data_IF_710174920498
#
_entry.id   IF_710174920498
#
_cell.length_a   1.000
_cell.length_b   1.000
_cell.length_c   1.000
_cell.angle_alpha   90.00
_cell.angle_beta   90.00
_cell.angle_gamma   90.00
#
_symmetry.space_group_name_H-M   'P 1'
#
loop_
_entity.id
_entity.type
_entity.pdbx_description
1 polymer ?
2 non-polymer ?
3 non-polymer ?
4 water ?
#
# COMPACT_ATOMS: atom_id res chain seq x y z
N UNK A 1 12.61 -13.71 3.37
CA UNK A 1 12.59 -12.23 3.65
C UNK A 1 11.38 -11.61 2.97
N UNK A 2 11.55 -10.87 1.87
CA UNK A 2 10.41 -10.19 1.25
C UNK A 2 9.81 -11.13 0.22
N UNK A 3 10.43 -12.27 -0.09
CA UNK A 3 10.10 -12.97 -1.35
C UNK A 3 8.65 -13.44 -1.44
N UNK A 4 8.00 -13.78 -0.34
CA UNK A 4 6.63 -14.25 -0.45
C UNK A 4 5.68 -13.11 -0.81
N UNK A 5 6.10 -11.82 -0.66
CA UNK A 5 5.27 -10.70 -1.07
C UNK A 5 5.35 -10.43 -2.56
N UNK A 6 6.33 -10.97 -3.26
CA UNK A 6 6.56 -10.60 -4.65
C UNK A 6 5.50 -11.16 -5.55
N UNK A 7 5.12 -10.43 -6.56
CA UNK A 7 4.21 -10.90 -7.58
C UNK A 7 3.13 -9.87 -7.84
N UNK A 8 2.07 -10.35 -8.51
CA UNK A 8 0.95 -9.53 -8.94
C UNK A 8 -0.26 -9.91 -8.09
N UNK A 9 -0.90 -8.90 -7.53
CA UNK A 9 -1.96 -9.07 -6.56
C UNK A 9 -3.17 -8.22 -6.99
N UNK A 10 -4.36 -8.74 -6.74
CA UNK A 10 -5.60 -8.06 -7.14
C UNK A 10 -6.46 -7.80 -5.93
N UNK A 11 -7.08 -6.62 -5.84
CA UNK A 11 -7.94 -6.31 -4.70
C UNK A 11 -9.20 -7.16 -4.74
N UNK A 12 -9.52 -7.80 -3.59
CA UNK A 12 -10.70 -8.65 -3.50
C UNK A 12 -11.58 -8.31 -2.29
N UNK A 13 -11.20 -7.37 -1.44
CA UNK A 13 -12.03 -6.96 -0.30
C UNK A 13 -11.51 -5.64 0.19
N UNK A 14 -12.40 -4.78 0.68
CA UNK A 14 -11.96 -3.49 1.25
C UNK A 14 -12.92 -3.09 2.38
N UNK A 15 -12.32 -2.73 3.51
CA UNK A 15 -13.06 -2.30 4.68
C UNK A 15 -12.49 -0.95 5.14
N UNK A 16 -13.37 0.03 5.26
CA UNK A 16 -13.06 1.34 5.84
C UNK A 16 -12.08 2.17 5.00
N UNK A 17 -11.99 1.91 3.68
CA UNK A 17 -11.12 2.74 2.87
C UNK A 17 -11.63 4.18 2.80
N UNK A 18 -12.95 4.36 2.74
CA UNK A 18 -13.46 5.73 2.73
C UNK A 18 -13.04 6.47 4.00
N UNK A 19 -13.13 5.82 5.16
CA UNK A 19 -12.72 6.45 6.41
C UNK A 19 -11.26 6.89 6.33
N UNK A 20 -10.40 6.00 5.82
CA UNK A 20 -8.99 6.30 5.70
C UNK A 20 -8.73 7.49 4.77
N UNK A 21 -9.35 7.44 3.58
CA UNK A 21 -9.20 8.55 2.64
C UNK A 21 -9.71 9.86 3.22
N UNK A 22 -10.85 9.81 3.89
CA UNK A 22 -11.40 11.02 4.47
C UNK A 22 -10.46 11.59 5.52
N UNK A 23 -9.85 10.72 6.34
CA UNK A 23 -8.90 11.16 7.37
C UNK A 23 -7.72 11.92 6.74
N UNK A 24 -7.27 11.44 5.58
CA UNK A 24 -6.22 12.07 4.82
C UNK A 24 -6.68 13.38 4.12
N UNK A 25 -7.92 13.71 4.13
CA UNK A 25 -8.40 14.91 3.46
C UNK A 25 -8.68 14.73 1.98
N UNK A 26 -8.85 13.50 1.53
CA UNK A 26 -9.18 13.26 0.11
C UNK A 26 -10.62 13.73 -0.15
N UNK A 27 -10.81 14.43 -1.25
CA UNK A 27 -12.13 14.98 -1.58
C UNK A 27 -13.12 13.94 -1.96
N UNK A 28 -14.42 14.31 -1.83
CA UNK A 28 -15.52 13.32 -1.97
C UNK A 28 -15.52 12.67 -3.34
N UNK A 29 -15.20 13.41 -4.39
CA UNK A 29 -15.32 12.87 -5.76
C UNK A 29 -14.26 11.77 -5.95
N UNK A 30 -13.04 12.06 -5.47
CA UNK A 30 -11.96 11.07 -5.52
C UNK A 30 -12.33 9.87 -4.69
N UNK A 31 -12.86 10.08 -3.49
CA UNK A 31 -13.21 8.93 -2.64
C UNK A 31 -14.25 8.06 -3.32
N UNK A 32 -15.21 8.73 -3.98
CA UNK A 32 -16.31 8.03 -4.69
C UNK A 32 -15.72 7.08 -5.74
N UNK A 33 -14.86 7.60 -6.63
CA UNK A 33 -14.28 6.76 -7.67
C UNK A 33 -13.41 5.67 -7.05
N UNK A 34 -12.59 6.08 -6.09
CA UNK A 34 -11.68 5.12 -5.44
C UNK A 34 -12.43 3.96 -4.81
N UNK A 35 -13.62 4.20 -4.26
CA UNK A 35 -14.41 3.16 -3.59
C UNK A 35 -14.88 2.06 -4.54
N UNK A 36 -14.85 2.34 -5.85
CA UNK A 36 -15.30 1.39 -6.88
C UNK A 36 -14.17 0.90 -7.78
N UNK A 37 -12.95 1.20 -7.40
CA UNK A 37 -11.74 0.84 -8.14
C UNK A 37 -11.14 -0.42 -7.47
N UNK A 38 -10.60 -1.35 -8.26
CA UNK A 38 -9.94 -2.58 -7.74
C UNK A 38 -8.52 -2.57 -8.30
N UNK A 39 -7.56 -2.03 -7.58
CA UNK A 39 -6.22 -1.98 -8.10
C UNK A 39 -5.56 -3.34 -8.21
N UNK A 40 -4.54 -3.34 -9.07
CA UNK A 40 -3.55 -4.39 -9.16
C UNK A 40 -2.27 -3.85 -8.55
N UNK A 41 -1.69 -4.59 -7.60
CA UNK A 41 -0.40 -4.22 -7.01
C UNK A 41 0.63 -5.22 -7.45
N UNK A 42 1.74 -4.72 -7.98
CA UNK A 42 2.84 -5.57 -8.45
C UNK A 42 4.05 -5.22 -7.60
N UNK A 43 4.64 -6.25 -6.98
CA UNK A 43 5.80 -6.06 -6.11
C UNK A 43 6.92 -6.87 -6.75
N UNK A 44 8.01 -6.21 -7.08
CA UNK A 44 9.16 -6.82 -7.78
C UNK A 44 10.42 -6.45 -7.01
N UNK A 45 11.45 -7.28 -7.13
CA UNK A 45 12.75 -6.99 -6.55
C UNK A 45 13.82 -7.17 -7.59
N UNK A 46 14.89 -6.36 -7.46
CA UNK A 46 16.13 -6.53 -8.24
C UNK A 46 17.24 -6.28 -7.26
N UNK A 47 17.85 -7.36 -6.79
CA UNK A 47 18.79 -7.22 -5.73
C UNK A 47 18.07 -6.71 -4.53
N UNK A 48 18.56 -5.70 -3.91
CA UNK A 48 17.81 -5.40 -2.72
C UNK A 48 16.98 -4.08 -3.04
N UNK A 49 16.71 -3.71 -4.29
CA UNK A 49 15.73 -2.65 -4.59
C UNK A 49 14.40 -3.26 -4.91
N UNK A 50 13.39 -2.81 -4.19
CA UNK A 50 12.00 -3.20 -4.42
C UNK A 50 11.30 -2.13 -5.25
N UNK A 51 10.41 -2.56 -6.13
CA UNK A 51 9.53 -1.68 -6.85
C UNK A 51 8.10 -2.14 -6.60
N UNK A 52 7.25 -1.19 -6.22
CA UNK A 52 5.85 -1.47 -5.88
C UNK A 52 5.00 -0.59 -6.80
N UNK A 53 4.27 -1.22 -7.72
CA UNK A 53 3.37 -0.56 -8.67
C UNK A 53 1.96 -0.79 -8.18
N UNK A 54 1.16 0.26 -8.29
CA UNK A 54 -0.27 0.18 -8.04
C UNK A 54 -0.96 0.69 -9.29
N UNK A 55 -1.71 -0.18 -9.96
CA UNK A 55 -2.34 0.13 -11.24
C UNK A 55 -3.84 0.07 -11.09
N UNK A 56 -4.53 1.01 -11.74
CA UNK A 56 -5.98 0.96 -11.73
C UNK A 56 -6.52 1.79 -12.88
N UNK A 57 -7.84 1.77 -13.01
CA UNK A 57 -8.54 2.61 -13.96
C UNK A 57 -8.61 4.07 -13.55
N UNK A 58 -8.19 4.40 -12.35
CA UNK A 58 -8.29 5.78 -11.83
C UNK A 58 -6.93 6.40 -11.65
N UNK A 59 -6.15 5.94 -10.68
CA UNK A 59 -4.79 6.41 -10.42
C UNK A 59 -3.82 5.27 -10.54
N UNK A 60 -2.59 5.56 -11.05
CA UNK A 60 -1.46 4.64 -11.01
C UNK A 60 -0.36 5.30 -10.17
N UNK A 61 0.40 4.46 -9.46
CA UNK A 61 1.59 4.90 -8.78
C UNK A 61 2.70 3.85 -8.94
N UNK A 62 3.93 4.32 -8.73
CA UNK A 62 5.06 3.40 -8.65
C UNK A 62 6.09 4.03 -7.72
N UNK A 63 6.64 3.20 -6.83
CA UNK A 63 7.75 3.59 -5.97
C UNK A 63 8.84 2.53 -6.07
N UNK A 64 10.09 2.98 -5.95
CA UNK A 64 11.22 2.07 -5.79
C UNK A 64 11.99 2.50 -4.53
N UNK A 65 12.50 1.51 -3.80
CA UNK A 65 13.15 1.78 -2.54
C UNK A 65 14.03 0.61 -2.15
N UNK A 66 14.98 0.89 -1.29
CA UNK A 66 15.76 -0.08 -0.56
C UNK A 66 15.10 -0.26 0.81
N UNK A 67 14.91 -1.49 1.37
CA UNK A 67 14.40 -1.66 2.70
C UNK A 67 15.28 -0.91 3.63
N UNK A 68 14.67 -0.21 4.55
CA UNK A 68 15.35 0.45 5.60
C UNK A 68 16.06 1.73 5.21
N UNK A 69 15.82 2.27 4.00
CA UNK A 69 16.43 3.52 3.57
C UNK A 69 15.31 4.49 3.19
N UNK A 70 15.31 5.66 3.78
CA UNK A 70 14.26 6.65 3.53
C UNK A 70 14.27 7.07 2.06
N UNK A 71 13.10 7.37 1.55
CA UNK A 71 12.93 7.85 0.18
C UNK A 71 11.82 8.91 0.15
N UNK A 72 11.92 9.82 -0.81
CA UNK A 72 10.82 10.75 -1.09
C UNK A 72 9.74 10.03 -1.88
N UNK A 73 8.48 10.38 -1.62
CA UNK A 73 7.35 9.77 -2.30
C UNK A 73 6.29 10.85 -2.49
N UNK A 74 5.57 10.75 -3.61
CA UNK A 74 4.39 11.56 -3.88
C UNK A 74 3.23 10.58 -4.04
N UNK A 75 2.30 10.60 -3.11
CA UNK A 75 1.27 9.58 -3.04
C UNK A 75 0.19 9.76 -4.10
N UNK A 76 -0.72 8.77 -4.19
CA UNK A 76 -1.78 8.83 -5.17
C UNK A 76 -2.68 10.04 -5.00
N UNK A 77 -2.83 10.49 -3.75
CA UNK A 77 -3.61 11.67 -3.38
C UNK A 77 -2.74 12.93 -3.27
N UNK A 78 -1.54 12.88 -3.83
CA UNK A 78 -0.67 14.05 -4.03
C UNK A 78 -0.06 14.60 -2.73
N UNK A 79 0.10 13.77 -1.72
CA UNK A 79 0.91 14.16 -0.57
C UNK A 79 2.38 13.93 -0.89
N UNK A 80 3.22 14.89 -0.53
CA UNK A 80 4.70 14.77 -0.66
C UNK A 80 5.20 14.35 0.72
N UNK A 81 5.69 13.12 0.80
CA UNK A 81 6.00 12.50 2.08
C UNK A 81 7.44 11.96 2.11
N UNK A 82 7.92 11.73 3.29
CA UNK A 82 9.18 11.04 3.54
C UNK A 82 8.82 9.64 3.99
N UNK A 83 9.33 8.62 3.31
CA UNK A 83 8.88 7.26 3.49
C UNK A 83 10.03 6.32 3.83
N UNK A 84 9.66 5.24 4.50
CA UNK A 84 10.60 4.13 4.73
C UNK A 84 9.78 2.86 4.74
N UNK A 85 10.33 1.79 4.17
CA UNK A 85 9.71 0.48 4.17
C UNK A 85 10.70 -0.49 4.82
N UNK A 86 10.19 -1.30 5.75
CA UNK A 86 11.02 -2.27 6.43
C UNK A 86 10.24 -3.56 6.65
N UNK A 87 10.93 -4.65 6.90
CA UNK A 87 10.30 -5.86 7.38
C UNK A 87 10.29 -5.85 8.91
N UNK A 88 9.13 -6.14 9.47
CA UNK A 88 8.92 -6.09 10.94
C UNK A 88 7.96 -7.21 11.26
N UNK A 89 8.43 -8.22 11.97
CA UNK A 89 7.54 -9.33 12.29
C UNK A 89 7.06 -10.08 11.05
N UNK A 90 7.86 -10.07 10.01
CA UNK A 90 7.45 -10.71 8.76
C UNK A 90 6.49 -9.87 7.95
N UNK A 91 6.14 -8.67 8.39
CA UNK A 91 5.25 -7.78 7.70
C UNK A 91 6.07 -6.71 6.99
N UNK A 92 5.60 -6.30 5.82
CA UNK A 92 6.23 -5.21 5.08
C UNK A 92 5.56 -3.92 5.61
N UNK A 93 6.28 -3.07 6.34
CA UNK A 93 5.73 -1.88 6.97
C UNK A 93 6.24 -0.65 6.25
N UNK A 94 5.32 0.10 5.68
CA UNK A 94 5.60 1.35 4.95
C UNK A 94 5.08 2.51 5.81
N UNK A 95 6.01 3.36 6.24
CA UNK A 95 5.67 4.52 7.06
C UNK A 95 5.89 5.77 6.23
N UNK A 96 4.88 6.64 6.15
CA UNK A 96 4.95 7.94 5.47
C UNK A 96 4.82 9.05 6.49
N UNK A 97 5.65 10.07 6.36
CA UNK A 97 5.69 11.22 7.26
C UNK A 97 5.58 12.51 6.45
N UNK A 98 4.73 13.42 6.89
CA UNK A 98 4.64 14.75 6.25
C UNK A 98 3.96 15.71 7.20
N UNK A 99 4.44 16.91 7.30
CA UNK A 99 3.78 17.94 8.13
C UNK A 99 3.62 17.44 9.58
N UNK A 100 4.50 16.62 10.10
CA UNK A 100 4.34 16.05 11.41
C UNK A 100 3.31 14.92 11.51
N UNK A 101 2.56 14.66 10.47
CA UNK A 101 1.60 13.55 10.37
C UNK A 101 2.35 12.28 10.01
N UNK A 102 1.68 11.15 10.28
CA UNK A 102 2.18 9.85 9.86
C UNK A 102 1.02 8.99 9.40
N UNK A 103 1.31 8.09 8.48
CA UNK A 103 0.41 6.99 8.18
C UNK A 103 1.25 5.76 7.94
N UNK A 104 0.68 4.61 8.29
CA UNK A 104 1.33 3.33 8.02
C UNK A 104 0.48 2.50 7.08
N UNK A 105 1.20 1.79 6.22
CA UNK A 105 0.64 0.86 5.24
C UNK A 105 1.35 -0.46 5.50
N UNK A 106 0.66 -1.39 6.14
CA UNK A 106 1.28 -2.62 6.64
C UNK A 106 0.75 -3.78 5.81
N UNK A 107 1.65 -4.59 5.25
CA UNK A 107 1.26 -5.75 4.45
C UNK A 107 1.72 -7.01 5.15
N UNK A 108 0.79 -7.96 5.23
CA UNK A 108 1.11 -9.26 5.79
C UNK A 108 0.39 -10.34 5.02
N UNK A 109 0.96 -11.53 5.08
CA UNK A 109 0.41 -12.66 4.40
C UNK A 109 -0.35 -13.50 5.39
N UNK A 110 -1.59 -13.79 5.12
CA UNK A 110 -2.48 -14.67 5.94
C UNK A 110 -3.17 -15.63 4.96
N UNK A 111 -2.91 -16.91 5.16
CA UNK A 111 -3.52 -17.95 4.32
C UNK A 111 -3.29 -17.67 2.84
N UNK A 112 -2.11 -17.15 2.50
CA UNK A 112 -1.83 -16.89 1.07
C UNK A 112 -2.40 -15.58 0.56
N UNK A 113 -3.19 -14.85 1.33
CA UNK A 113 -3.74 -13.56 0.91
C UNK A 113 -2.86 -12.47 1.48
N UNK A 114 -2.77 -11.37 0.77
CA UNK A 114 -2.02 -10.20 1.21
C UNK A 114 -3.00 -9.21 1.85
N UNK A 115 -2.80 -8.97 3.14
CA UNK A 115 -3.67 -8.08 3.89
C UNK A 115 -2.90 -6.76 4.08
N UNK A 116 -3.48 -5.69 3.57
CA UNK A 116 -2.94 -4.34 3.66
C UNK A 116 -3.76 -3.58 4.71
N UNK A 117 -3.13 -3.15 5.77
CA UNK A 117 -3.78 -2.37 6.81
C UNK A 117 -3.24 -0.95 6.73
N UNK A 118 -4.13 0.01 6.53
CA UNK A 118 -3.80 1.42 6.39
C UNK A 118 -4.33 2.14 7.62
N UNK A 119 -3.45 2.86 8.32
CA UNK A 119 -3.85 3.57 9.53
C UNK A 119 -3.45 5.02 9.42
N UNK A 120 -4.38 5.93 9.65
CA UNK A 120 -4.08 7.38 9.76
C UNK A 120 -5.06 7.93 10.78
N UNK A 121 -4.57 8.72 11.72
CA UNK A 121 -5.46 9.19 12.76
C UNK A 121 -6.03 7.99 13.50
N UNK A 122 -7.32 7.94 13.66
CA UNK A 122 -7.98 6.78 14.24
C UNK A 122 -8.47 5.81 13.19
N UNK A 123 -8.44 6.18 11.90
CA UNK A 123 -8.99 5.35 10.83
C UNK A 123 -8.09 4.16 10.56
N UNK A 124 -8.71 3.00 10.48
CA UNK A 124 -8.00 1.76 10.19
C UNK A 124 -8.78 1.05 9.08
N UNK A 125 -8.10 0.93 7.94
CA UNK A 125 -8.67 0.29 6.74
C UNK A 125 -7.94 -1.02 6.47
N UNK A 126 -8.71 -2.05 6.13
CA UNK A 126 -8.11 -3.36 5.82
C UNK A 126 -8.52 -3.72 4.38
N UNK A 127 -7.52 -3.92 3.53
CA UNK A 127 -7.74 -4.29 2.11
C UNK A 127 -7.08 -5.64 1.88
N UNK A 128 -7.81 -6.53 1.22
CA UNK A 128 -7.30 -7.88 0.97
C UNK A 128 -7.02 -8.03 -0.52
N UNK A 129 -5.84 -8.54 -0.81
CA UNK A 129 -5.39 -8.82 -2.17
C UNK A 129 -5.16 -10.33 -2.32
N UNK A 130 -5.46 -10.85 -3.50
CA UNK A 130 -5.16 -12.28 -3.76
C UNK A 130 -4.14 -12.38 -4.87
N UNK A 131 -3.33 -13.42 -4.82
CA UNK A 131 -2.25 -13.55 -5.76
C UNK A 131 -2.75 -13.99 -7.13
N UNK A 132 -2.33 -13.27 -8.15
CA UNK A 132 -2.54 -13.58 -9.60
C UNK A 132 -1.36 -14.40 -10.15
N UNK A 133 -1.70 -15.37 -11.00
CA UNK A 133 -0.78 -16.35 -11.59
C UNK A 133 0.09 -15.69 -12.63
#
# INVERSE_FOLDING_TARGET
>A
MVDAFLGTWKLVDSKNFDDYMKSLGVGFATRQVASMTKPTTIIEKNGDILTLKTHSTFKNTEISFKLGVEFDETTADDRKVKSIVTLDGGKLVHLQKWDGQETTLVRELIDGKLILTLTHGTAVCTRTYEKEA
#
